data_IF_687819291660
#
_entry.id   IF_687819291660
#
_cell.length_a   1.000
_cell.length_b   1.000
_cell.length_c   1.000
_cell.angle_alpha   90.00
_cell.angle_beta   90.00
_cell.angle_gamma   90.00
#
_symmetry.space_group_name_H-M   'P 1'
#
loop_
_entity.id
_entity.type
_entity.pdbx_description
1 polymer ?
#
# COMPACT_ATOMS: atom_id res chain seq x y z
N UNK A 1 -24.01 0.32 -20.66
CA UNK A 1 -22.74 -0.54 -20.11
C UNK A 1 -23.28 -0.69 -18.36
N UNK A 2 -23.83 0.48 -17.92
CA UNK A 2 -23.74 0.22 -16.47
C UNK A 2 -25.29 -0.84 -16.21
N UNK A 3 -26.26 -0.69 -17.28
CA UNK A 3 -27.17 -1.66 -16.82
C UNK A 3 -26.56 -3.57 -17.46
N UNK A 4 -26.05 -3.99 -18.13
CA UNK A 4 -25.68 -5.35 -18.60
C UNK A 4 -24.05 -5.33 -17.41
N UNK A 5 -23.30 -4.20 -16.49
CA UNK A 5 -22.65 -4.81 -15.41
C UNK A 5 -23.19 -4.91 -14.38
N UNK A 6 -24.29 -4.13 -14.32
CA UNK A 6 -25.30 -4.49 -13.18
C UNK A 6 -26.16 -5.96 -13.02
N UNK A 7 -26.20 -6.77 -14.43
CA UNK A 7 -26.67 -8.15 -14.46
C UNK A 7 -25.12 -9.00 -14.13
N UNK A 8 -23.85 -8.66 -14.37
CA UNK A 8 -22.77 -9.21 -13.88
C UNK A 8 -22.20 -9.32 -12.39
N UNK A 9 -22.92 -8.38 -11.94
CA UNK A 9 -22.45 -7.57 -10.78
C UNK A 9 -22.60 -8.83 -9.43
N UNK A 10 -23.70 -9.74 -9.56
CA UNK A 10 -24.13 -11.00 -8.29
C UNK A 10 -23.56 -12.17 -8.99
N UNK A 11 -22.97 -12.34 -10.35
CA UNK A 11 -22.00 -13.37 -10.07
C UNK A 11 -21.04 -13.25 -10.96
N UNK A 12 -20.18 -12.19 -10.46
CA UNK A 12 -18.41 -11.63 -10.69
C UNK A 12 -17.57 -12.61 -10.50
N UNK A 13 -17.42 -13.34 -9.40
CA UNK A 13 -17.01 -14.52 -9.44
C UNK A 13 -16.80 -15.78 -10.81
N UNK A 14 -17.83 -15.89 -10.81
CA UNK A 14 -18.18 -16.79 -12.11
C UNK A 14 -17.79 -16.02 -14.03
N UNK A 15 -18.11 -15.07 -13.71
CA UNK A 15 -17.20 -13.73 -15.06
C UNK A 15 -16.05 -13.90 -14.80
N UNK A 16 -15.51 -13.43 -13.60
CA UNK A 16 -13.79 -13.31 -13.82
C UNK A 16 -13.00 -14.68 -14.10
N UNK A 17 -13.72 -16.20 -13.39
CA UNK A 17 -13.59 -17.12 -13.55
C UNK A 17 -13.50 -17.48 -15.44
N UNK A 18 -14.35 -17.52 -15.56
CA UNK A 18 -14.79 -17.27 -17.43
C UNK A 18 -13.38 -16.47 -18.32
N UNK A 19 -13.49 -15.44 -17.85
CA UNK A 19 -12.67 -14.73 -18.21
C UNK A 19 -11.28 -14.93 -18.47
N UNK A 20 -10.91 -15.64 -17.30
CA UNK A 20 -9.87 -15.67 -16.99
C UNK A 20 -9.37 -17.48 -18.09
N UNK A 21 -10.07 -17.99 -17.66
CA UNK A 21 -9.98 -19.60 -18.34
C UNK A 21 -10.29 -19.27 -20.01
N UNK A 22 -11.13 -18.33 -20.52
CA UNK A 22 -11.01 -17.89 -21.58
C UNK A 22 -9.65 -17.24 -22.09
N UNK A 23 -9.45 -16.57 -21.90
CA UNK A 23 -7.44 -15.57 -22.00
C UNK A 23 -6.51 -16.76 -21.69
N UNK A 24 -6.72 -17.20 -20.85
CA UNK A 24 -5.28 -18.52 -21.18
C UNK A 24 -5.39 -19.65 -22.27
N UNK A 25 -6.96 -19.98 -22.30
CA UNK A 25 -7.19 -20.98 -22.82
C UNK A 25 -6.97 -20.40 -24.26
N UNK A 26 -7.37 -19.12 -25.05
CA UNK A 26 -6.35 -18.95 -26.27
C UNK A 26 -5.48 -18.14 -26.06
N UNK A 27 -4.93 -17.98 -25.60
CA UNK A 27 -3.20 -17.24 -25.29
C UNK A 27 -2.89 -17.90 -23.74
N UNK A 28 -2.10 -18.91 -24.04
CA UNK A 28 -1.36 -19.71 -22.97
C UNK A 28 0.08 -19.37 -22.18
N UNK A 29 0.75 -18.68 -23.38
CA UNK A 29 1.97 -17.48 -22.95
C UNK A 29 1.31 -16.37 -21.64
N UNK A 30 -0.16 -15.78 -21.84
CA UNK A 30 -0.22 -15.00 -20.45
C UNK A 30 -0.31 -15.09 -19.21
N UNK A 31 -0.48 -16.69 -18.78
CA UNK A 31 -0.83 -16.79 -17.96
C UNK A 31 0.65 -17.26 -16.99
N UNK A 32 1.76 -16.86 -17.65
CA UNK A 32 3.41 -16.48 -17.01
C UNK A 32 3.41 -15.06 -16.51
N UNK A 33 2.46 -13.98 -16.70
CA UNK A 33 2.26 -12.86 -16.21
C UNK A 33 1.49 -12.82 -15.15
N UNK A 34 0.71 -13.80 -14.63
CA UNK A 34 0.04 -13.80 -13.57
C UNK A 34 0.21 -14.75 -12.24
N UNK A 35 -0.05 -14.19 -11.26
CA UNK A 35 0.38 -15.16 -9.81
C UNK A 35 0.11 -16.27 -9.41
N UNK A 36 0.64 -17.26 -9.38
CA UNK A 36 -0.03 -18.72 -9.45
C UNK A 36 -1.34 -19.05 -8.13
N UNK A 37 -1.94 -18.08 -7.67
CA UNK A 37 -3.08 -17.98 -6.82
C UNK A 37 -3.56 -17.14 -7.84
N UNK A 38 -5.43 -17.35 -8.12
CA UNK A 38 -5.77 -16.18 -8.75
C UNK A 38 -7.05 -15.79 -8.14
N UNK A 39 -7.36 -15.85 -6.64
CA UNK A 39 -8.56 -15.55 -6.37
C UNK A 39 -8.48 -13.98 -5.96
N UNK A 40 -7.20 -13.61 -5.67
CA UNK A 40 -6.95 -12.29 -5.38
C UNK A 40 -7.26 -11.20 -6.85
N UNK A 41 -6.40 -11.52 -7.98
CA UNK A 41 -6.41 -11.20 -9.05
C UNK A 41 -7.55 -11.05 -9.85
N UNK A 42 -8.68 -11.96 -9.62
CA UNK A 42 -10.01 -11.99 -9.43
C UNK A 42 -10.97 -10.97 -9.08
N UNK A 43 -10.69 -10.76 -7.71
CA UNK A 43 -11.21 -9.84 -6.93
C UNK A 43 -10.63 -8.15 -7.69
N UNK A 44 -9.52 -8.19 -8.03
CA UNK A 44 -9.37 -6.74 -8.61
C UNK A 44 -9.58 -6.78 -9.86
N UNK A 45 -9.30 -7.22 -10.59
CA UNK A 45 -10.11 -7.06 -11.95
C UNK A 45 -11.13 -6.69 -11.71
N UNK A 46 -12.41 -7.33 -11.22
CA UNK A 46 -14.17 -6.70 -11.16
C UNK A 46 -13.85 -5.56 -10.03
N UNK A 47 -13.19 -5.46 -9.00
CA UNK A 47 -12.83 -3.92 -8.37
C UNK A 47 -13.01 -2.80 -9.24
N UNK A 48 -11.53 -3.19 -10.32
CA UNK A 48 -11.41 -2.44 -11.01
C UNK A 48 -12.52 -1.77 -12.04
N UNK A 49 -13.36 -2.99 -13.14
CA UNK A 49 -14.07 -2.72 -13.87
C UNK A 49 -15.49 -2.28 -13.08
N UNK A 50 -15.72 -2.06 -11.75
CA UNK A 50 -16.68 -1.81 -10.71
C UNK A 50 -16.16 -0.29 -10.92
N UNK A 51 -15.18 0.12 -10.81
CA UNK A 51 -14.51 1.74 -10.29
C UNK A 51 -14.79 2.58 -11.65
N UNK A 52 -14.45 1.33 -12.77
CA UNK A 52 -14.33 2.26 -14.32
C UNK A 52 -16.00 2.20 -14.76
N UNK A 53 -16.68 1.45 -15.10
CA UNK A 53 -18.35 1.17 -15.14
C UNK A 53 -19.07 2.20 -14.40
N UNK A 54 -18.96 2.61 -12.75
CA UNK A 54 -19.56 3.44 -11.88
C UNK A 54 -19.30 4.91 -12.24
N UNK A 55 -17.77 5.23 -12.46
CA UNK A 55 -17.00 6.28 -12.42
C UNK A 55 -17.44 6.86 -14.17
N UNK A 56 -17.72 6.24 -14.85
CA UNK A 56 -17.98 6.82 -16.31
C UNK A 56 -18.63 8.60 -16.47
N UNK A 57 -19.04 8.64 -15.60
CA UNK A 57 -19.58 10.05 -15.46
C UNK A 57 -18.56 10.69 -14.95
N UNK A 58 -17.61 10.60 -14.47
CA UNK A 58 -16.73 11.70 -13.43
C UNK A 58 -15.10 11.00 -14.18
N UNK A 59 -15.05 11.83 -15.55
CA UNK A 59 -13.84 11.69 -16.18
C UNK A 59 -12.57 12.03 -15.95
N UNK A 60 -12.09 13.30 -15.11
CA UNK A 60 -11.12 13.69 -14.56
C UNK A 60 -10.69 12.27 -13.17
N UNK A 61 -11.19 11.98 -12.56
CA UNK A 61 -11.16 10.52 -11.50
C UNK A 61 -10.73 9.15 -12.17
N UNK A 62 -11.47 9.20 -13.25
CA UNK A 62 -11.25 7.95 -13.89
C UNK A 62 -9.74 7.87 -14.93
N UNK A 63 -9.59 9.21 -15.70
CA UNK A 63 -8.43 9.20 -16.00
C UNK A 63 -7.42 8.93 -15.18
N UNK A 64 -7.36 9.62 -14.03
CA UNK A 64 -6.05 9.64 -13.09
C UNK A 64 -5.66 8.20 -12.46
N UNK A 65 -7.05 7.22 -12.43
CA UNK A 65 -7.32 6.09 -12.06
C UNK A 65 -6.29 4.98 -12.93
N UNK A 66 -6.95 5.20 -14.09
CA UNK A 66 -6.69 4.83 -15.24
C UNK A 66 -4.68 4.87 -15.51
N UNK A 67 -4.34 5.78 -15.29
CA UNK A 67 -2.94 6.65 -15.85
C UNK A 67 -2.13 5.38 -14.51
N UNK A 68 -2.86 5.31 -13.20
CA UNK A 68 -1.61 4.70 -12.17
C UNK A 68 -2.23 3.43 -12.70
N UNK A 69 -3.55 2.69 -13.39
CA UNK A 69 -3.63 0.99 -13.42
C UNK A 69 -2.05 0.76 -14.53
N UNK A 70 -2.12 1.71 -15.43
CA UNK A 70 -1.46 1.75 -16.50
C UNK A 70 0.25 1.22 -16.56
N UNK A 71 0.41 2.61 -15.36
CA UNK A 71 2.07 2.49 -14.62
C UNK A 71 2.48 0.97 -14.00
N UNK A 72 1.35 0.76 -13.22
CA UNK A 72 1.27 -0.51 -12.73
C UNK A 72 1.28 -1.61 -13.65
N UNK A 73 0.61 -1.30 -14.58
CA UNK A 73 1.32 -2.74 -15.29
C UNK A 73 2.11 -3.26 -15.87
N UNK A 74 2.93 -1.84 -15.88
CA UNK A 74 4.38 -2.04 -16.41
C UNK A 74 5.60 -3.18 -15.47
N UNK A 75 5.00 -3.28 -14.48
CA UNK A 75 6.07 -4.57 -13.51
C UNK A 75 5.41 -5.54 -13.69
N UNK A 76 4.36 -5.86 -14.43
CA UNK A 76 3.58 -7.72 -15.00
C UNK A 76 4.40 -8.00 -16.56
N UNK A 77 5.11 -6.50 -16.92
CA UNK A 77 5.38 -7.30 -18.34
C UNK A 77 4.78 -6.70 -19.52
N UNK A 78 3.51 -6.11 -18.92
CA UNK A 78 1.97 -5.85 -19.42
C UNK A 78 2.69 -4.94 -21.37
N UNK A 79 2.81 -5.14 -22.23
CA UNK A 79 3.02 -4.43 -23.50
C UNK A 79 1.35 -4.29 -24.21
N UNK A 80 1.35 -2.99 -25.09
CA UNK A 80 0.61 -2.36 -26.15
C UNK A 80 -0.69 -3.67 -26.47
N UNK A 81 0.17 -4.74 -26.90
CA UNK A 81 -0.28 -5.38 -27.93
C UNK A 81 -1.39 -6.94 -26.90
N UNK A 82 -0.88 -6.66 -25.55
CA UNK A 82 -1.71 -7.09 -24.47
C UNK A 82 -2.95 -6.99 -24.29
N UNK A 83 -2.98 -5.56 -24.16
CA UNK A 83 -4.65 -4.96 -24.36
C UNK A 83 -5.76 -5.32 -25.35
N UNK A 84 -5.68 -5.58 -26.63
CA UNK A 84 -5.89 -6.49 -27.78
C UNK A 84 -6.79 -7.46 -26.94
N UNK A 85 -6.00 -8.70 -26.80
CA UNK A 85 -6.06 -9.58 -26.42
C UNK A 85 -7.37 -9.71 -25.11
N UNK A 86 -6.78 -8.99 -23.56
CA UNK A 86 -7.73 -8.56 -23.15
C UNK A 86 -8.67 -8.14 -22.83
N UNK A 87 -9.26 -7.20 -24.07
CA UNK A 87 -10.15 -6.48 -24.37
C UNK A 87 -11.25 -7.79 -25.25
N UNK A 88 -10.47 -8.35 -26.41
CA UNK A 88 -11.53 -9.89 -26.68
C UNK A 88 -11.92 -10.69 -25.44
N UNK A 89 -11.42 -10.83 -24.60
CA UNK A 89 -11.98 -11.58 -23.54
C UNK A 89 -12.64 -11.16 -22.61
N UNK A 90 -12.59 -10.09 -22.30
CA UNK A 90 -13.84 -8.54 -21.79
C UNK A 90 -14.91 -8.98 -22.23
N UNK A 91 -14.75 -8.52 -23.71
CA UNK A 91 -16.21 -8.46 -24.58
C UNK A 91 -16.70 -9.43 -24.41
N UNK A 92 -15.95 -11.00 -24.99
CA UNK A 92 -17.03 -12.55 -24.65
C UNK A 92 -17.12 -12.94 -23.33
N UNK A 93 -16.54 -12.17 -22.25
CA UNK A 93 -17.09 -12.72 -21.14
C UNK A 93 -18.90 -11.27 -20.74
N UNK A 94 -18.51 -10.23 -21.05
CA UNK A 94 -19.95 -9.41 -20.73
C UNK A 94 -20.59 -9.90 -21.67
N UNK A 95 -20.72 -10.51 -22.93
CA UNK A 95 -21.74 -10.74 -23.71
C UNK A 95 -22.27 -12.36 -23.58
N UNK A 96 -20.92 -13.20 -22.80
CA UNK A 96 -22.27 -14.60 -22.20
C UNK A 96 -22.93 -14.02 -21.19
N UNK A 97 -22.42 -13.25 -19.84
CA UNK A 97 -23.32 -12.79 -18.74
C UNK A 97 -24.40 -11.83 -18.95
N UNK A 98 -23.95 -11.32 -19.67
CA UNK A 98 -25.30 -10.25 -19.79
C UNK A 98 -26.04 -10.27 -20.88
N UNK A 99 -26.46 -11.56 -21.44
CA UNK A 99 -26.92 -12.02 -23.14
C UNK A 99 -28.30 -11.33 -22.89
N UNK A 100 -29.05 -11.39 -22.07
CA UNK A 100 -30.32 -10.88 -22.45
C UNK A 100 -30.92 -9.54 -22.28
N UNK A 101 -29.47 -8.90 -22.16
CA UNK A 101 -29.74 -7.09 -22.53
C UNK A 101 -28.64 -7.02 -23.50
N UNK A 102 -27.87 -8.02 -24.42
CA UNK A 102 -27.01 -7.68 -25.13
C UNK A 102 -27.63 -6.94 -26.83
N UNK A 103 -26.98 -6.52 -26.72
CA UNK A 103 -26.90 -5.74 -28.05
C UNK A 103 -25.88 -5.16 -29.29
N UNK A 104 -25.95 -5.42 -30.67
CA UNK A 104 -24.66 -4.59 -30.93
C UNK A 104 -24.82 -2.94 -30.61
N UNK A 105 -25.34 -1.62 -30.08
CA UNK A 105 -25.06 -0.77 -29.47
C UNK A 105 -24.41 -0.90 -28.35
N UNK A 106 -24.65 -1.88 -27.40
CA UNK A 106 -24.13 -2.39 -25.80
C UNK A 106 -22.41 -2.96 -26.16
N UNK A 107 -22.63 -3.53 -27.22
CA UNK A 107 -21.20 -4.23 -28.02
C UNK A 107 -20.54 -2.97 -28.05
N UNK A 108 -20.86 -2.03 -28.97
CA UNK A 108 -19.90 -0.94 -29.59
C UNK A 108 -19.81 0.21 -27.76
N UNK A 109 -21.06 0.47 -27.42
CA UNK A 109 -20.30 0.80 -26.12
C UNK A 109 -19.22 1.01 -25.07
N UNK A 110 -19.54 -0.86 -24.65
CA UNK A 110 -17.77 -1.44 -24.16
C UNK A 110 -16.66 -1.31 -25.35
N UNK A 111 -16.37 -1.86 -25.97
CA UNK A 111 -15.53 -1.33 -27.31
C UNK A 111 -15.06 0.17 -26.90
N UNK A 112 -16.07 0.79 -27.35
CA UNK A 112 -15.20 2.25 -27.19
C UNK A 112 -14.86 2.36 -25.65
N UNK A 113 -15.63 2.25 -25.08
CA UNK A 113 -15.02 2.47 -23.36
C UNK A 113 -14.03 1.74 -23.17
N UNK A 114 -13.60 0.24 -23.38
CA UNK A 114 -12.29 -0.81 -23.38
C UNK A 114 -11.08 0.05 -24.19
N UNK A 115 -11.55 0.75 -25.08
CA UNK A 115 -10.78 1.14 -26.02
C UNK A 115 -10.05 2.47 -25.73
N UNK A 116 -10.94 3.16 -25.20
CA UNK A 116 -10.46 4.69 -24.34
C UNK A 116 -9.80 4.37 -22.71
N UNK A 117 -10.14 3.13 -22.12
CA UNK A 117 -9.26 2.94 -21.34
C UNK A 117 -8.09 2.44 -21.53
N UNK A 118 -7.74 1.76 -22.31
CA UNK A 118 -6.74 1.18 -22.95
C UNK A 118 -5.46 1.81 -23.34
N UNK A 119 -6.26 3.16 -24.17
CA UNK A 119 -5.27 4.44 -24.53
C UNK A 119 -4.68 5.10 -23.81
N UNK A 120 -5.47 5.22 -22.32
CA UNK A 120 -5.11 6.21 -21.47
C UNK A 120 -3.93 5.42 -20.54
N UNK A 121 -4.13 3.85 -20.24
CA UNK A 121 -3.53 3.13 -19.44
C UNK A 121 -2.16 2.87 -20.24
N UNK A 122 -1.62 2.81 -21.79
CA UNK A 122 -0.71 2.53 -22.20
C UNK A 122 -0.51 3.66 -22.40
N UNK A 123 -0.77 5.20 -22.87
CA UNK A 123 0.02 6.61 -23.09
C UNK A 123 0.77 6.76 -21.55
N UNK A 124 0.05 6.68 -20.33
CA UNK A 124 0.93 7.00 -18.76
C UNK A 124 1.84 5.76 -19.10
N UNK A 125 1.99 4.64 -19.39
CA UNK A 125 3.03 3.37 -19.18
C UNK A 125 3.69 3.64 -19.62
N UNK A 126 3.85 4.21 -21.07
CA UNK A 126 4.39 4.64 -22.28
C UNK A 126 5.57 6.45 -21.76
N UNK A 127 4.92 7.00 -20.93
CA UNK A 127 5.39 8.33 -20.39
C UNK A 127 6.18 8.07 -18.83
N UNK A 128 5.63 7.17 -17.99
CA UNK A 128 6.46 7.17 -16.93
C UNK A 128 7.80 6.12 -17.31
N UNK A 129 7.81 5.13 -18.68
CA UNK A 129 8.75 4.35 -19.25
C UNK A 129 10.17 5.63 -19.17
N UNK A 130 9.64 6.61 -19.93
CA UNK A 130 10.59 7.44 -20.48
C UNK A 130 11.44 8.36 -19.06
N UNK A 131 11.05 8.10 -17.94
CA UNK A 131 11.31 8.36 -16.55
C UNK A 131 11.96 7.88 -15.49
N UNK A 132 11.51 6.41 -15.54
CA UNK A 132 11.20 5.43 -14.34
C UNK A 132 11.40 3.91 -15.04
N UNK A 133 12.00 3.04 -14.39
CA UNK A 133 12.22 2.04 -14.79
C UNK A 133 10.85 1.40 -14.55
N UNK A 134 10.56 -0.11 -14.86
CA UNK A 134 9.37 -0.88 -14.93
C UNK A 134 9.30 -1.21 -12.97
N UNK A 135 10.42 -1.71 -12.84
CA UNK A 135 10.35 -1.68 -11.15
C UNK A 135 12.30 -1.79 -11.11
N UNK A 136 12.56 -1.92 -10.10
CA UNK A 136 13.79 -1.78 -9.26
C UNK A 136 14.60 -2.84 -8.91
N UNK A 137 15.37 -3.30 -9.34
CA UNK A 137 16.37 -4.73 -8.12
C UNK A 137 17.02 -3.69 -7.21
N UNK A 138 17.11 -4.39 -5.94
CA UNK A 138 18.09 -4.18 -4.80
C UNK A 138 18.20 -5.62 -4.13
N UNK A 139 19.75 -5.34 -3.94
CA UNK A 139 20.46 -6.36 -2.90
C UNK A 139 19.97 -5.66 -1.51
N UNK A 140 20.20 -7.11 -0.48
CA UNK A 140 19.61 -7.10 0.87
C UNK A 140 21.56 -6.75 1.13
N UNK A 141 21.32 -5.87 1.76
CA UNK A 141 22.58 -5.39 2.61
C UNK A 141 22.51 -5.13 4.07
N UNK A 142 21.44 -5.44 4.96
CA UNK A 142 20.93 -5.84 5.92
C UNK A 142 19.86 -6.70 6.42
N UNK A 143 19.90 -7.37 7.04
CA UNK A 143 18.87 -8.11 7.64
C UNK A 143 19.02 -8.41 9.25
N UNK A 144 18.01 -7.56 10.20
CA UNK A 144 18.20 -7.61 11.42
C UNK A 144 16.66 -7.95 12.06
N UNK A 145 16.72 -9.76 12.57
CA UNK A 145 15.71 -10.13 13.26
C UNK A 145 15.43 -9.02 14.74
N UNK A 146 14.23 -8.37 14.61
CA UNK A 146 13.74 -7.66 16.19
C UNK A 146 12.84 -8.32 16.90
N UNK A 147 12.19 -9.42 16.25
CA UNK A 147 11.09 -9.78 17.26
C UNK A 147 11.34 -11.64 16.23
N UNK A 148 10.77 -12.55 16.65
CA UNK A 148 10.29 -13.40 15.96
C UNK A 148 9.71 -13.66 14.41
N UNK A 149 8.52 -12.31 14.72
CA UNK A 149 8.33 -12.42 13.47
C UNK A 149 8.48 -11.01 12.51
N UNK A 150 9.37 -10.35 13.46
CA UNK A 150 9.79 -8.67 12.78
C UNK A 150 10.95 -8.77 12.07
N UNK A 151 11.13 -8.31 11.44
CA UNK A 151 12.90 -7.63 10.59
C UNK A 151 12.80 -6.60 10.31
N UNK A 152 13.90 -6.15 10.17
CA UNK A 152 14.29 -4.87 9.64
C UNK A 152 15.51 -5.27 8.72
N UNK A 153 14.71 -5.30 7.21
CA UNK A 153 15.39 -4.90 6.31
C UNK A 153 16.11 -3.89 5.43
N UNK A 154 17.18 -3.75 5.31
CA UNK A 154 18.47 -2.83 4.87
C UNK A 154 18.70 -3.12 2.90
N UNK A 155 17.92 -2.24 2.54
CA UNK A 155 17.72 -2.79 0.63
C UNK A 155 18.90 -1.29 0.17
N UNK A 156 19.64 -2.10 -1.06
CA UNK A 156 19.82 -0.75 -1.78
C UNK A 156 19.59 -1.56 -2.90
N UNK A 157 19.02 -0.18 -3.66
CA UNK A 157 18.37 -0.42 -5.24
C UNK A 157 19.71 0.02 -6.01
N UNK A 158 19.62 -0.52 -7.18
CA UNK A 158 21.13 -0.68 -8.47
C UNK A 158 20.80 1.06 -8.97
N UNK A 159 19.61 1.18 -8.87
CA UNK A 159 19.55 2.68 -9.63
C UNK A 159 19.11 3.61 -8.53
N UNK A 160 18.57 5.11 -8.78
CA UNK A 160 18.43 5.79 -7.87
C UNK A 160 16.78 5.77 -7.16
N UNK A 161 16.16 5.47 -6.46
CA UNK A 161 15.00 5.35 -6.09
C UNK A 161 14.19 6.41 -5.19
N UNK A 162 13.38 7.45 -6.00
CA UNK A 162 12.77 8.37 -6.04
C UNK A 162 11.74 8.22 -5.16
N UNK A 163 11.39 8.50 -3.87
CA UNK A 163 10.56 8.38 -3.00
C UNK A 163 10.20 9.73 -1.68
N UNK A 164 9.08 9.54 -1.50
CA UNK A 164 8.97 10.76 0.06
C UNK A 164 8.80 9.87 1.04
N UNK A 165 9.11 10.42 2.54
CA UNK A 165 8.78 9.85 3.81
C UNK A 165 7.41 9.48 3.74
N UNK A 166 7.53 8.53 4.33
CA UNK A 166 6.01 7.82 4.59
C UNK A 166 5.51 7.30 3.38
N UNK A 167 5.99 7.24 2.12
CA UNK A 167 5.61 6.29 1.01
C UNK A 167 5.46 4.85 1.01
N UNK A 168 5.11 3.85 0.20
CA UNK A 168 5.43 2.47 0.12
C UNK A 168 6.10 1.91 -0.92
N UNK A 169 6.75 0.84 -1.01
CA UNK A 169 6.95 -0.41 -2.25
C UNK A 169 6.46 -1.28 -2.55
N UNK A 170 5.78 -1.58 -3.59
CA UNK A 170 5.46 -2.80 -3.81
C UNK A 170 6.87 -3.92 -3.53
N UNK A 171 7.00 -5.23 -3.14
CA UNK A 171 8.26 -5.74 -3.11
C UNK A 171 7.85 -7.04 -3.75
N UNK A 172 8.44 -7.75 -4.29
CA UNK A 172 8.45 -9.28 -5.03
C UNK A 172 9.81 -9.69 -4.52
N UNK A 173 9.77 -11.34 -4.04
CA UNK A 173 10.97 -12.02 -3.47
C UNK A 173 11.21 -12.91 -4.49
N UNK A 174 12.42 -13.74 -4.88
CA UNK A 174 12.58 -14.45 -5.81
C UNK A 174 11.81 -15.87 -5.91
N UNK A 175 11.14 -15.56 -4.63
CA UNK A 175 10.48 -16.77 -4.11
C UNK A 175 8.86 -17.08 -4.71
N UNK A 176 8.88 -15.86 -4.62
CA UNK A 176 7.28 -16.49 -5.08
C UNK A 176 7.07 -14.57 -6.02
N UNK A 177 7.85 -15.38 -7.39
CA UNK A 177 7.22 -14.22 -8.50
C UNK A 177 5.92 -14.18 -8.54
N UNK A 178 5.48 -12.81 -9.31
CA UNK A 178 4.36 -12.28 -9.47
C UNK A 178 3.59 -12.22 -8.35
N UNK A 179 4.50 -12.01 -6.80
CA UNK A 179 3.40 -11.91 -5.85
C UNK A 179 3.69 -10.63 -5.14
N UNK A 180 3.35 -9.66 -5.66
CA UNK A 180 3.91 -7.99 -4.84
C UNK A 180 3.23 -7.66 -3.76
N UNK A 181 3.63 -7.39 -2.66
CA UNK A 181 3.20 -6.92 -1.53
C UNK A 181 3.49 -5.67 -1.30
N UNK A 182 2.98 -4.47 -0.51
CA UNK A 182 3.57 -3.56 -0.35
C UNK A 182 3.75 -3.18 1.27
N UNK A 183 4.83 -2.44 1.06
CA UNK A 183 5.76 -2.50 2.37
C UNK A 183 6.13 -0.88 2.46
N UNK A 184 6.03 -0.27 3.57
CA UNK A 184 6.22 1.26 3.97
C UNK A 184 7.69 1.39 4.26
N UNK A 185 8.01 2.24 3.41
CA UNK A 185 9.60 2.60 3.49
C UNK A 185 9.82 3.67 4.99
N UNK A 186 10.50 3.05 6.11
CA UNK A 186 10.90 3.32 6.98
C UNK A 186 12.29 4.43 7.26
N UNK A 187 12.74 4.74 6.05
CA UNK A 187 13.66 6.11 6.69
C UNK A 187 13.42 6.85 5.37
N UNK A 188 14.40 8.54 6.15
CA UNK A 188 13.98 9.36 4.96
C UNK A 188 14.82 9.09 3.78
N UNK A 189 14.90 10.03 2.39
CA UNK A 189 15.57 9.34 1.11
C UNK A 189 17.42 9.65 1.75
N UNK A 190 18.13 9.07 1.42
CA UNK A 190 19.30 8.95 1.45
C UNK A 190 20.54 8.95 0.37
N UNK A 191 21.49 9.55 0.70
CA UNK A 191 22.53 10.28 -0.78
C UNK A 191 22.94 8.55 -1.07
N UNK A 192 22.96 7.00 0.25
CA UNK A 192 23.55 6.27 -0.11
C UNK A 192 22.21 5.09 -1.17
N UNK A 193 21.30 5.92 -1.19
CA UNK A 193 20.01 5.01 -1.89
C UNK A 193 20.10 3.90 -1.40
N UNK A 194 19.77 3.65 0.15
CA UNK A 194 19.60 2.75 1.56
C UNK A 194 18.04 3.08 1.24
N UNK A 195 17.51 2.47 1.29
CA UNK A 195 16.01 1.53 1.27
C UNK A 195 15.84 0.85 3.19
N UNK A 196 15.12 1.17 3.85
CA UNK A 196 14.47 0.10 5.06
C UNK A 196 13.71 -0.24 5.00
N UNK A 197 13.07 -1.42 5.55
CA UNK A 197 11.23 -1.90 5.67
C UNK A 197 11.41 -2.50 7.23
N UNK A 198 10.63 -2.43 7.50
CA UNK A 198 9.88 -2.75 8.63
C UNK A 198 9.06 -3.71 8.67
N UNK A 199 9.26 -5.40 8.41
CA UNK A 199 8.58 -6.30 7.90
C UNK A 199 7.57 -7.59 9.21
N UNK A 200 6.56 -7.49 8.95
CA UNK A 200 6.03 -8.25 10.23
C UNK A 200 5.07 -9.56 9.03
N UNK A 201 5.97 -10.51 9.65
CA UNK A 201 5.40 -11.90 8.91
C UNK A 201 3.80 -12.14 9.20
N UNK A 202 2.89 -12.46 8.26
CA UNK A 202 2.05 -12.69 8.48
C UNK A 202 1.05 -13.69 8.50
N UNK A 203 0.37 -14.87 9.37
CA UNK A 203 -0.11 -16.14 9.00
C UNK A 203 -0.34 -16.28 7.65
N UNK A 204 0.02 -17.03 6.41
CA UNK A 204 -0.43 -17.44 5.39
C UNK A 204 -0.08 -16.51 4.24
N UNK A 205 0.57 -15.11 5.02
CA UNK A 205 1.82 -14.17 3.88
C UNK A 205 3.18 -14.73 3.42
N UNK A 206 2.77 -14.96 2.00
CA UNK A 206 3.93 -15.66 1.36
C UNK A 206 4.68 -14.44 1.20
N UNK A 207 4.92 -13.42 0.76
CA UNK A 207 6.32 -12.39 0.55
C UNK A 207 6.57 -11.84 1.95
N UNK A 208 5.83 -11.77 3.18
CA UNK A 208 6.23 -10.90 4.35
C UNK A 208 6.96 -12.55 4.98
N UNK A 209 6.57 -13.77 4.90
CA UNK A 209 7.06 -14.73 5.51
C UNK A 209 8.45 -15.30 4.78
N UNK A 210 8.68 -14.34 3.67
CA UNK A 210 9.73 -15.14 2.70
C UNK A 210 10.84 -13.81 3.58
N UNK A 211 10.35 -12.51 3.19
CA UNK A 211 11.45 -11.57 4.05
C UNK A 211 11.61 -12.01 5.38
N UNK A 212 11.14 -11.79 6.22
CA UNK A 212 11.35 -12.40 7.25
C UNK A 212 12.36 -13.81 7.73
N UNK A 213 11.81 -14.98 7.39
CA UNK A 213 12.54 -16.01 7.33
C UNK A 213 13.18 -17.05 6.63
N UNK A 214 13.43 -16.25 5.05
CA UNK A 214 14.01 -16.71 4.12
C UNK A 214 15.28 -15.50 3.44
N UNK A 215 14.65 -14.42 3.59
CA UNK A 215 15.71 -13.67 3.35
C UNK A 215 17.31 -13.75 3.86
N UNK A 216 18.08 -13.41 2.84
CA UNK A 216 19.52 -13.26 3.55
C UNK A 216 20.40 -12.09 2.92
N UNK A 217 21.22 -11.25 3.72
CA UNK A 217 22.27 -10.61 3.14
C UNK A 217 22.85 -10.72 1.75
N UNK A 218 23.04 -10.29 0.81
CA UNK A 218 23.39 -10.48 -0.86
C UNK A 218 22.40 -11.30 -1.69
N UNK A 219 20.77 -11.77 -0.99
CA UNK A 219 19.77 -11.81 -1.55
C UNK A 219 19.10 -10.68 -2.72
N UNK A 220 18.59 -10.62 -3.57
CA UNK A 220 17.81 -9.65 -4.11
C UNK A 220 16.06 -9.71 -4.29
N UNK A 221 15.98 -8.57 -3.93
CA UNK A 221 14.59 -8.71 -4.26
C UNK A 221 13.71 -7.24 -5.02
N UNK A 222 12.62 -7.50 -5.77
CA UNK A 222 12.05 -6.49 -6.55
C UNK A 222 11.22 -5.49 -6.23
N UNK A 223 11.14 -4.04 -6.04
CA UNK A 223 10.76 -3.01 -5.88
C UNK A 223 10.07 -2.19 -6.83
N UNK A 224 8.67 -2.26 -6.92
CA UNK A 224 7.77 -1.37 -7.38
C UNK A 224 8.16 -0.10 -7.16
N UNK A 225 7.37 0.63 -8.11
CA UNK A 225 7.74 2.53 -7.68
C UNK A 225 6.71 2.82 -5.97
N UNK A 226 7.56 3.58 -5.81
CA UNK A 226 7.05 4.21 -4.42
C UNK A 226 5.89 4.84 -5.16
N UNK A 227 4.88 4.61 -3.82
CA UNK A 227 3.27 4.70 -4.09
C UNK A 227 2.87 5.29 -2.14
N UNK A 228 1.55 6.03 -2.51
CA UNK A 228 0.80 6.30 -0.89
C UNK A 228 1.31 8.08 -1.37
N UNK A 229 -0.22 8.44 -0.27
CA UNK A 229 -0.33 9.73 0.07
C UNK A 229 0.13 10.52 1.50
N UNK A 230 0.64 9.61 2.33
CA UNK A 230 1.19 9.89 3.50
C UNK A 230 2.18 10.30 3.85
N UNK A 231 2.60 11.53 3.60
CA UNK A 231 4.18 12.46 2.98
C UNK A 231 3.90 13.35 3.71
N UNK A 232 5.56 13.94 4.47
CA UNK A 232 5.45 15.09 5.90
C UNK A 232 4.94 16.50 4.72
N UNK A 233 4.56 17.39 5.70
CA UNK A 233 3.85 18.81 5.67
C UNK A 233 4.75 19.78 4.62
N UNK A 234 4.28 20.34 4.17
CA UNK A 234 4.88 21.67 3.33
C UNK A 234 5.16 22.60 4.37
N UNK A 235 4.64 22.48 5.59
CA UNK A 235 4.82 23.52 6.26
C UNK A 235 4.92 23.38 7.93
N UNK A 236 6.01 24.33 8.91
CA UNK A 236 6.16 23.91 10.41
C UNK A 236 4.97 23.57 11.19
N UNK A 237 4.08 23.21 11.27
CA UNK A 237 3.23 22.61 12.45
C UNK A 237 3.66 21.72 13.10
N UNK A 238 3.49 21.89 14.44
CA UNK A 238 3.83 20.57 15.48
C UNK A 238 3.58 19.12 14.90
N UNK A 239 3.91 18.29 15.34
CA UNK A 239 3.55 16.90 14.59
C UNK A 239 3.06 15.93 15.74
N UNK A 240 2.29 15.26 15.39
CA UNK A 240 1.58 14.15 16.19
C UNK A 240 1.31 12.70 15.75
N UNK A 241 2.50 12.01 15.37
CA UNK A 241 2.94 10.60 15.23
C UNK A 241 1.97 9.63 15.89
N UNK A 242 0.87 8.66 15.53
CA UNK A 242 0.56 7.46 16.13
C UNK A 242 0.64 5.67 15.80
N UNK A 243 1.85 5.52 15.99
CA UNK A 243 2.42 4.60 15.49
C UNK A 243 1.67 2.77 15.90
N UNK A 244 1.18 2.16 15.61
CA UNK A 244 1.13 0.84 16.18
C UNK A 244 2.13 -0.40 15.75
N UNK A 245 2.78 -1.11 16.00
CA UNK A 245 3.06 -2.12 15.85
C UNK A 245 4.53 -1.84 14.83
N UNK A 246 4.28 -1.97 13.41
CA UNK A 246 4.87 -2.38 12.01
C UNK A 246 4.56 -1.05 11.36
N UNK A 247 2.93 -0.12 11.52
CA UNK A 247 3.06 0.86 11.37
C UNK A 247 3.95 2.40 11.58
N UNK A 248 4.69 2.04 12.60
CA UNK A 248 5.78 2.87 12.70
C UNK A 248 6.77 2.87 11.61
N UNK A 249 6.76 1.98 10.45
CA UNK A 249 7.46 2.44 9.38
C UNK A 249 7.47 3.71 8.40
N UNK A 250 6.39 4.07 8.16
CA UNK A 250 5.74 5.33 7.14
C UNK A 250 6.28 6.50 8.57
N UNK A 251 5.90 6.19 9.70
CA UNK A 251 6.15 7.28 10.44
C UNK A 251 7.16 7.87 10.91
N UNK A 252 8.22 6.60 11.30
CA UNK A 252 9.90 6.93 11.40
C UNK A 252 10.31 7.40 10.17
N UNK A 253 9.85 7.16 8.75
CA UNK A 253 10.67 7.68 7.68
C UNK A 253 10.41 9.63 7.69
N UNK A 254 9.22 9.70 7.87
CA UNK A 254 8.35 11.03 8.40
C UNK A 254 9.27 12.16 9.39
N UNK A 255 9.31 11.39 10.87
CA UNK A 255 10.04 11.82 11.71
C UNK A 255 11.32 12.08 10.92
N UNK A 256 12.50 11.15 10.64
CA UNK A 256 13.43 10.85 10.25
C UNK A 256 13.83 12.38 9.54
N UNK A 257 12.82 12.89 8.19
CA UNK A 257 13.03 13.73 7.41
C UNK A 257 12.73 14.97 8.14
N UNK A 258 11.60 15.04 8.80
CA UNK A 258 11.18 16.34 9.48
C UNK A 258 12.33 16.99 10.65
N UNK A 259 12.91 15.99 11.20
CA UNK A 259 14.02 16.38 12.01
C UNK A 259 15.10 16.82 11.73
N UNK A 260 15.35 16.50 10.08
CA UNK A 260 16.80 16.74 9.79
C UNK A 260 16.73 17.91 8.41
N UNK A 261 15.32 18.44 8.15
CA UNK A 261 15.11 18.67 7.00
C UNK A 261 15.42 21.00 7.17
N UNK A 262 15.10 21.28 8.52
CA UNK A 262 14.94 22.24 9.13
C UNK A 262 16.29 22.79 9.98
N UNK A 263 16.52 23.70 10.43
CA UNK A 263 17.32 24.05 11.22
C UNK A 263 16.76 24.59 12.11
N UNK A 264 15.06 24.82 12.35
CA UNK A 264 14.51 24.75 13.40
C UNK A 264 13.19 23.91 13.00
N UNK A 265 13.32 22.38 13.04
CA UNK A 265 12.19 21.71 12.76
C UNK A 265 11.04 21.90 14.00
N UNK A 266 9.81 21.66 13.97
CA UNK A 266 8.83 21.93 14.59
C UNK A 266 9.01 20.57 15.72
N UNK A 267 8.23 20.76 17.20
CA UNK A 267 8.07 19.36 17.60
C UNK A 267 7.38 18.58 17.30
N UNK A 268 7.78 16.86 17.22
CA UNK A 268 7.43 16.18 16.99
C UNK A 268 7.18 15.06 18.22
N UNK A 269 5.97 14.48 18.18
CA UNK A 269 5.92 13.56 19.55
C UNK A 269 4.95 12.47 18.79
N UNK A 270 5.82 11.38 18.98
CA UNK A 270 5.99 9.79 18.59
C UNK A 270 4.80 8.47 19.48
N UNK A 271 4.17 8.97 19.50
CA UNK A 271 3.49 7.76 20.24
C UNK A 271 3.75 6.17 19.67
N UNK A 272 4.25 5.64 20.16
CA UNK A 272 4.79 4.20 19.88
C UNK A 272 3.95 3.16 20.59
N UNK A 273 2.82 2.87 20.30
CA UNK A 273 2.09 1.38 20.83
C UNK A 273 2.13 -0.04 20.42
N UNK A 274 2.13 -1.26 20.97
CA UNK A 274 2.09 -2.44 21.74
C UNK A 274 1.65 -3.00 22.68
N UNK A 275 1.12 -4.60 22.58
CA UNK A 275 0.73 -5.13 23.52
C UNK A 275 1.41 -5.38 24.56
N UNK A 276 2.62 -5.53 24.45
CA UNK A 276 3.81 -5.48 25.27
C UNK A 276 5.29 -4.83 25.29
N UNK A 277 5.97 -4.61 26.38
CA UNK A 277 7.12 -3.94 25.96
C UNK A 277 8.22 -4.52 24.83
N UNK A 278 8.07 -5.93 25.50
CA UNK A 278 9.40 -6.64 24.50
C UNK A 278 8.80 -6.55 22.61
N UNK A 279 7.39 -6.06 22.42
CA UNK A 279 6.80 -6.25 21.31
C UNK A 279 7.21 -4.39 20.71
N UNK A 280 7.43 -3.54 21.71
CA UNK A 280 7.94 -2.35 21.17
C UNK A 280 9.70 -2.42 20.23
N UNK A 281 9.85 -3.58 19.26
CA UNK A 281 10.88 -3.66 18.85
C UNK A 281 11.64 -2.51 18.38
N UNK A 282 11.26 -1.40 17.75
CA UNK A 282 12.50 -0.51 17.08
C UNK A 282 12.69 0.46 18.07
N UNK A 283 11.96 0.51 19.90
CA UNK A 283 12.55 1.64 20.65
C UNK A 283 13.56 2.01 21.07
N UNK A 284 14.47 1.11 21.17
CA UNK A 284 15.96 1.57 21.23
C UNK A 284 16.48 2.80 19.82
N UNK A 285 16.15 2.42 18.68
CA UNK A 285 16.42 2.76 17.39
C UNK A 285 15.97 4.61 17.89
N UNK A 286 14.92 4.68 17.63
CA UNK A 286 13.93 5.84 18.77
C UNK A 286 14.29 6.98 19.61
N UNK A 287 14.69 5.85 20.67
CA UNK A 287 15.36 6.63 21.67
C UNK A 287 17.01 7.22 21.52
N UNK A 288 17.86 6.67 20.76
CA UNK A 288 19.01 7.16 19.97
C UNK A 288 18.58 8.34 19.35
N UNK A 289 17.47 8.15 18.63
CA UNK A 289 17.25 9.60 17.94
C UNK A 289 16.43 10.75 18.43
N UNK A 290 15.68 10.18 19.53
CA UNK A 290 15.71 11.13 20.81
C UNK A 290 16.40 11.66 21.05
N UNK A 291 17.38 11.35 21.54
CA UNK A 291 18.40 11.67 22.49
C UNK A 291 19.77 13.27 21.65
N UNK A 292 19.92 12.77 20.30
CA UNK A 292 20.27 13.90 19.36
C UNK A 292 19.39 14.96 19.10
N UNK A 293 17.57 14.86 19.14
CA UNK A 293 16.89 15.87 18.76
C UNK A 293 15.86 16.23 20.33
N UNK A 294 16.09 17.50 20.42
CA UNK A 294 14.92 17.95 21.23
C UNK A 294 13.76 18.03 21.58
N UNK A 295 13.64 18.40 20.48
CA UNK A 295 12.17 18.37 19.78
C UNK A 295 11.66 17.29 19.04
N UNK A 296 12.20 15.74 19.15
CA UNK A 296 11.39 14.69 19.13
C UNK A 296 11.34 13.97 20.58
N UNK A 297 9.95 14.09 20.93
CA UNK A 297 9.43 13.44 22.17
C UNK A 297 8.98 11.82 21.74
N UNK A 298 9.53 10.84 22.39
CA UNK A 298 9.03 9.39 21.71
C UNK A 298 7.99 8.78 23.23
N UNK A 299 6.97 8.57 23.14
CA UNK A 299 6.35 8.21 24.28
C UNK A 299 5.96 6.60 23.87
N UNK A 300 6.85 5.66 24.76
CA UNK A 300 6.06 4.41 24.66
C UNK A 300 4.64 3.65 25.15
N UNK A 301 3.88 3.38 24.70
CA UNK A 301 2.91 3.01 25.35
C UNK A 301 1.88 1.44 24.97
N UNK A 302 1.93 0.28 26.19
CA UNK A 302 1.38 -0.41 26.19
C UNK A 302 0.41 -0.65 26.55
N UNK A 303 -0.13 -2.04 25.82
CA UNK A 303 -1.66 -2.33 26.38
C UNK A 303 -2.02 -3.17 27.52
N UNK A 304 -1.27 -4.19 27.55
CA UNK A 304 -1.19 -5.80 27.83
C UNK A 304 -0.30 -6.19 29.03
N UNK A 305 0.25 -4.80 29.79
CA UNK A 305 1.43 -5.25 30.37
C UNK A 305 0.79 -4.42 31.62
N UNK A 306 0.05 -4.88 32.81
CA UNK A 306 -0.73 -3.72 33.76
C UNK A 306 0.96 -3.22 34.75
N UNK A 307 2.19 -3.76 34.54
CA UNK A 307 2.92 -3.19 35.43
C UNK A 307 4.04 -2.62 34.91
N UNK A 308 4.13 -2.19 33.50
CA UNK A 308 4.52 -1.08 32.68
C UNK A 308 4.93 0.27 33.19
N UNK A 309 5.97 0.81 33.73
CA UNK A 309 6.22 1.98 34.21
C UNK A 309 5.98 3.41 33.43
N UNK A 310 5.41 2.96 31.68
CA UNK A 310 5.34 4.14 31.20
C UNK A 310 3.67 4.11 30.99
N UNK A 311 3.44 4.91 29.83
CA UNK A 311 2.05 4.72 29.13
C UNK A 311 1.34 3.29 29.06
N UNK A 312 0.28 3.53 30.07
CA UNK A 312 -0.37 2.08 29.83
C UNK A 312 -1.96 2.77 29.52
N UNK A 313 -2.23 1.50 28.72
CA UNK A 313 -3.77 1.24 27.67
C UNK A 313 -3.47 1.28 26.12
N UNK A 314 -4.89 1.32 25.49
CA UNK A 314 -4.51 1.08 24.51
C UNK A 314 -4.36 2.51 23.45
N UNK A 315 -3.84 2.58 22.61
CA UNK A 315 -3.36 3.87 21.64
C UNK A 315 -4.37 5.06 21.73
N UNK A 316 -5.65 4.32 20.93
CA UNK A 316 -6.27 5.60 21.09
C UNK A 316 -6.99 6.40 22.32
N UNK A 317 -7.55 5.29 23.15
CA UNK A 317 -7.19 6.34 24.39
C UNK A 317 -6.22 6.93 25.57
N UNK A 318 -4.93 6.47 24.90
CA UNK A 318 -4.04 7.21 25.62
C UNK A 318 -3.56 8.84 24.75
N UNK A 319 -3.88 8.36 23.38
CA UNK A 319 -4.52 9.80 22.51
C UNK A 319 -5.39 10.65 22.96
N UNK A 320 -6.44 10.42 23.23
CA UNK A 320 -7.16 11.38 24.15
C UNK A 320 -7.00 11.66 25.43
N UNK A 321 -6.40 10.72 26.10
CA UNK A 321 -5.36 11.64 27.46
C UNK A 321 -4.60 12.44 27.66
N UNK A 322 -3.68 12.79 26.29
CA UNK A 322 -2.82 13.77 26.43
C UNK A 322 -2.91 14.81 25.14
N UNK A 323 -4.17 15.13 25.23
CA UNK A 323 -5.19 16.20 24.32
C UNK A 323 -3.95 17.38 25.25
N UNK A 324 -4.29 18.35 24.77
CA UNK A 324 -4.74 19.05 23.65
C UNK A 324 -3.95 18.65 22.14
N UNK A 325 -4.56 18.31 20.84
CA UNK A 325 -4.09 18.05 19.42
C UNK A 325 -4.22 19.03 18.13
N UNK A 326 -5.12 20.30 18.92
CA UNK A 326 -5.67 21.06 17.96
C UNK A 326 -4.58 21.62 17.27
N UNK A 327 -4.30 21.94 16.16
CA UNK A 327 -3.43 22.54 15.55
C UNK A 327 -1.73 22.00 15.28
N UNK A 328 -2.31 20.29 15.62
CA UNK A 328 -1.38 19.81 15.05
C UNK A 328 -1.63 18.97 13.80
N UNK A 329 -0.26 18.85 12.78
CA UNK A 329 -0.33 17.53 11.40
C UNK A 329 -0.41 16.32 12.28
N UNK A 330 -1.12 15.56 11.92
CA UNK A 330 -1.48 14.03 12.42
C UNK A 330 -1.23 13.09 12.10
N UNK A 331 -0.18 11.86 12.11
CA UNK A 331 -0.35 10.71 11.41
C UNK A 331 -0.56 9.73 12.13
N UNK A 332 -1.24 8.95 11.42
CA UNK A 332 -2.09 7.52 12.22
C UNK A 332 -1.35 6.71 11.27
N UNK A 333 -0.99 5.27 12.04
CA UNK A 333 -0.74 4.11 11.06
C UNK A 333 -0.57 2.97 12.01
N UNK A 334 -0.89 2.07 11.77
CA UNK A 334 -1.46 0.37 12.49
C UNK A 334 -1.90 -0.45 12.06
N UNK A 335 -2.91 -1.19 12.68
CA UNK A 335 -3.79 -2.37 12.68
C UNK A 335 -5.35 -0.81 12.25
N UNK A 336 -5.96 -1.55 11.85
CA UNK A 336 -7.37 -0.74 10.92
C UNK A 336 -8.00 -0.40 11.81
N UNK A 337 -8.57 -0.97 13.10
CA UNK A 337 -9.74 -0.78 13.72
C UNK A 337 -8.76 0.29 15.06
N UNK A 338 -7.98 0.47 15.56
CA UNK A 338 -6.67 1.58 15.70
C UNK A 338 -6.78 2.70 15.53
N UNK A 339 -6.34 2.52 14.08
CA UNK A 339 -5.98 3.75 13.40
C UNK A 339 -7.95 4.14 13.14
N UNK A 340 -8.78 3.76 12.50
CA UNK A 340 -10.14 4.05 13.08
C UNK A 340 -10.29 4.84 14.10
N UNK A 341 -10.30 4.23 15.41
CA UNK A 341 -10.84 4.53 16.71
C UNK A 341 -10.03 5.83 17.00
N UNK A 342 -8.54 5.45 16.82
CA UNK A 342 -7.65 7.00 17.15
C UNK A 342 -7.92 7.99 16.07
N UNK A 343 -8.26 7.87 14.91
CA UNK A 343 -9.08 9.13 14.14
C UNK A 343 -10.21 9.72 14.94
N UNK A 344 -11.40 9.05 14.92
CA UNK A 344 -12.48 9.12 15.84
C UNK A 344 -12.34 10.19 16.67
N UNK A 345 -11.36 9.47 17.64
CA UNK A 345 -11.30 10.59 19.02
C UNK A 345 -10.59 11.59 18.92
N UNK A 346 -9.57 12.24 17.85
CA UNK A 346 -8.92 13.13 17.54
C UNK A 346 -9.84 14.34 16.75
N UNK A 347 -10.48 13.65 15.99
CA UNK A 347 -12.01 14.35 15.76
C UNK A 347 -12.89 15.17 16.82
N UNK A 348 -13.09 13.74 17.72
CA UNK A 348 -13.77 14.86 18.83
C UNK A 348 -13.07 15.97 19.58
N UNK A 349 -11.98 15.93 19.88
CA UNK A 349 -10.84 16.23 20.58
C UNK A 349 -10.72 17.97 19.62
N UNK A 350 -11.35 17.81 18.22
CA UNK A 350 -11.41 19.38 17.51
C UNK A 350 -10.13 19.38 16.57
N UNK A 351 -9.69 18.14 15.72
CA UNK A 351 -8.71 17.80 15.22
C UNK A 351 -9.12 17.79 13.61
N UNK A 352 -9.18 19.01 12.59
CA UNK A 352 -9.88 18.85 11.34
C UNK A 352 -9.46 17.18 10.87
N UNK A 353 -9.95 16.88 9.64
CA UNK A 353 -10.23 15.81 9.19
C UNK A 353 -9.14 15.84 8.09
N UNK A 354 -8.62 17.29 7.64
CA UNK A 354 -7.96 18.00 6.47
C UNK A 354 -6.57 17.34 7.15
N UNK A 355 -6.08 17.71 8.66
CA UNK A 355 -5.12 17.53 9.46
C UNK A 355 -4.72 16.26 9.97
N UNK A 356 -5.49 15.09 9.38
CA UNK A 356 -5.62 14.21 9.74
C UNK A 356 -4.80 12.88 8.86
N UNK A 357 -3.55 11.81 8.81
CA UNK A 357 -3.38 11.09 7.52
C UNK A 357 -3.18 10.07 8.12
N UNK A 358 -3.31 9.16 7.14
CA UNK A 358 -3.58 7.90 6.94
C UNK A 358 -3.35 6.93 6.16
N UNK A 359 -2.26 5.85 6.32
CA UNK A 359 -2.27 5.19 5.08
C UNK A 359 -4.09 4.49 4.87
N UNK A 360 -4.22 4.66 3.63
CA UNK A 360 -5.34 3.88 2.66
C UNK A 360 -5.11 2.77 2.70
N UNK A 361 -6.01 1.80 3.35
CA UNK A 361 -5.84 0.15 2.43
C UNK A 361 -5.85 0.73 0.88
N UNK A 362 -5.45 -0.25 0.32
CA UNK A 362 -4.80 -0.59 -1.13
C UNK A 362 -6.56 -0.67 -1.37
N UNK A 363 -7.59 -0.92 -2.13
CA UNK A 363 -8.78 -1.17 -2.34
C UNK A 363 -8.84 -2.98 -3.07
N UNK A 364 -9.18 -3.63 -2.31
CA UNK A 364 -8.82 -5.32 -2.68
C UNK A 364 -8.60 -5.48 -1.20
N UNK A 365 -8.25 -5.31 -0.11
CA UNK A 365 -8.64 -5.99 1.36
C UNK A 365 -9.73 -6.30 1.46
N UNK A 366 -10.31 -7.18 1.03
CA UNK A 366 -11.48 -7.45 2.21
C UNK A 366 -10.94 -8.18 3.74
N UNK A 367 -11.26 -7.74 4.28
CA UNK A 367 -11.09 -8.53 5.90
C UNK A 367 -11.31 -9.93 5.58
N UNK A 368 -9.87 -10.73 5.54
CA UNK A 368 -10.30 -11.62 6.09
C UNK A 368 -10.87 -12.57 6.93
N UNK A 369 -11.57 -12.97 6.46
CA UNK A 369 -13.08 -13.59 7.46
C UNK A 369 -12.28 -14.04 8.81
N UNK A 370 -12.90 -13.40 10.40
CA UNK A 370 -12.97 -13.64 11.54
C UNK A 370 -12.65 -15.04 11.51
N UNK A 371 -11.91 -16.16 11.46
CA UNK A 371 -11.51 -17.42 12.24
C UNK A 371 -11.50 -17.31 13.80
N UNK A 372 -12.87 -17.37 14.27
CA UNK A 372 -13.69 -17.36 15.45
C UNK A 372 -13.47 -19.55 15.86
N UNK A 373 -12.07 -19.54 15.81
CA UNK A 373 -12.46 -20.47 17.62
C UNK A 373 -11.13 -19.99 18.31
#
# INVERSE_FOLDING_TARGET
MKESFAVIEPVADKAAAYFYGRLFAENPHMRAMFPPAMDTQRDRLFGALTRIVWSLDSLDGLSSFLGELGRGHRRYGVLPEHYTTLGNALLATVRRFAAEVWSPEMEAAWLAAYTAAADIMITSAEEDARTSPAWWTAEVIGHELRAPDIAVITLRPGEPLPYLPGQHVDVQTARWPRVWRPFSIANAPRRDNTVRLHVRAVPGGWVSSALVGHTRIGDTVTLGAPGGTMTPPERGRDILCVAGGTGLAPLKAIVEHVITSDATPPRVRLLYGARTSRELYDLPDLMRMRSRVPRLEVVPVVSDEPRYGGERGRLPEVVDRLRPWAGHEVYVCGPDDMVEETILRLQRGGVPPADIHRDRPQEGRRRGAHCHT
#
